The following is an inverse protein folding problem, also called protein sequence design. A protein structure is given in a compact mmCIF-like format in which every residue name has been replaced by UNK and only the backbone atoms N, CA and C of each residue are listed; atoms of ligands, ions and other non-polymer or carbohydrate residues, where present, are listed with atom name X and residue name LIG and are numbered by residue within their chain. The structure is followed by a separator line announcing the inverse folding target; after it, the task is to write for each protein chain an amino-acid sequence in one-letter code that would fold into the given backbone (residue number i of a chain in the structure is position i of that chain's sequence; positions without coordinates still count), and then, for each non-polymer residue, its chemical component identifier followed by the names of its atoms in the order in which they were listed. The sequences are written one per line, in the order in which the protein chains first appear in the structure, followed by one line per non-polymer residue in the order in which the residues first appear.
data_IF_095276656934
#
_entry.id   IF_095276656934
#
_cell.length_a   1.000
_cell.length_b   1.000
_cell.length_c   1.000
_cell.angle_alpha   90.00
_cell.angle_beta   90.00
_cell.angle_gamma   90.00
#
_symmetry.space_group_name_H-M   'P 1'
#
loop_
_entity.id
_entity.type
_entity.pdbx_description
1 polymer ?
#
# COMPACT_ATOMS: atom_id res chain seq x y z
N UNK A 1 -33.80 6.29 16.71
CA UNK A 1 -32.94 5.88 18.38
C UNK A 1 -31.58 5.49 17.97
N UNK A 2 -30.64 6.44 18.03
CA UNK A 2 -29.04 6.86 17.58
C UNK A 2 -28.33 5.20 18.31
N UNK A 3 -28.33 4.43 18.27
CA UNK A 3 -27.22 3.30 18.78
C UNK A 3 -25.69 3.43 18.54
N UNK A 4 -25.22 3.46 19.07
CA UNK A 4 -23.79 3.17 19.32
C UNK A 4 -22.70 4.38 18.49
N UNK A 5 -23.13 5.69 19.00
CA UNK A 5 -21.91 6.65 18.76
C UNK A 5 -21.01 6.41 19.83
N UNK A 6 -19.63 6.18 20.14
CA UNK A 6 -19.01 6.79 20.97
C UNK A 6 -18.39 8.09 21.36
N UNK A 7 -19.17 8.80 21.74
CA UNK A 7 -18.48 10.10 21.87
C UNK A 7 -17.81 10.22 22.95
N UNK A 8 -16.28 10.69 22.76
CA UNK A 8 -15.54 10.91 23.69
C UNK A 8 -15.17 12.29 23.77
N UNK A 9 -15.73 12.78 25.32
CA UNK A 9 -15.63 14.42 25.43
C UNK A 9 -14.24 14.63 25.13
N UNK A 10 -13.56 15.40 24.67
CA UNK A 10 -12.55 15.83 25.11
C UNK A 10 -12.53 17.37 26.42
N UNK A 11 -11.19 17.80 27.06
CA UNK A 11 -11.78 19.08 27.66
C UNK A 11 -11.59 20.07 26.70
N UNK A 12 -12.78 20.71 26.59
CA UNK A 12 -13.19 22.01 26.11
C UNK A 12 -13.29 22.43 24.90
N UNK A 13 -14.63 22.07 24.86
CA UNK A 13 -15.78 22.20 23.83
C UNK A 13 -16.05 21.66 22.43
N UNK A 14 -14.81 20.57 22.19
CA UNK A 14 -14.58 20.16 20.91
C UNK A 14 -14.70 18.34 21.21
N UNK A 15 -15.74 18.07 20.27
CA UNK A 15 -15.93 16.85 20.04
C UNK A 15 -14.97 15.83 19.93
N UNK A 16 -14.26 14.98 20.11
CA UNK A 16 -13.44 14.19 19.90
C UNK A 16 -14.10 12.85 19.20
N UNK A 17 -14.65 12.47 18.01
CA UNK A 17 -14.82 11.50 17.50
C UNK A 17 -13.45 10.52 16.98
N UNK A 18 -13.07 9.52 18.01
CA UNK A 18 -12.21 8.32 17.23
C UNK A 18 -12.26 7.65 16.50
N UNK A 19 -13.55 6.89 16.50
CA UNK A 19 -13.78 5.99 15.75
C UNK A 19 -15.74 6.02 15.48
N UNK A 20 -16.23 6.26 14.10
CA UNK A 20 -17.57 6.54 13.41
C UNK A 20 -17.92 5.21 12.96
N UNK A 21 -18.59 4.13 13.57
CA UNK A 21 -19.15 3.10 12.49
C UNK A 21 -20.58 3.63 12.48
N UNK A 22 -21.16 3.94 10.97
CA UNK A 22 -22.60 4.19 10.75
C UNK A 22 -22.93 2.85 10.23
N UNK A 23 -23.98 2.66 10.63
CA UNK A 23 -24.82 1.32 9.99
C UNK A 23 -25.45 1.79 8.60
N UNK A 24 -25.78 0.96 7.63
CA UNK A 24 -26.84 1.00 6.90
C UNK A 24 -27.96 1.99 6.85
N UNK A 25 -28.54 2.26 7.71
CA UNK A 25 -29.99 2.94 8.04
C UNK A 25 -29.79 4.10 8.94
N UNK A 26 -28.43 4.47 8.84
CA UNK A 26 -28.17 5.91 10.23
C UNK A 26 -28.25 7.37 9.31
N UNK A 27 -29.71 8.00 9.51
CA UNK A 27 -29.88 9.12 8.87
C UNK A 27 -28.56 10.54 9.88
N UNK A 28 -28.11 11.20 8.93
CA UNK A 28 -28.08 12.48 9.72
C UNK A 28 -28.91 13.49 8.94
N UNK A 29 -29.27 13.32 8.13
CA UNK A 29 -29.99 14.59 8.07
C UNK A 29 -30.77 15.45 8.96
N UNK A 30 -30.05 16.84 8.60
CA UNK A 30 -30.52 17.89 9.40
C UNK A 30 -29.19 17.88 10.76
N UNK A 31 -28.16 17.42 10.60
CA UNK A 31 -27.45 17.72 11.72
C UNK A 31 -26.37 18.44 11.28
N UNK A 32 -25.63 18.73 12.93
CA UNK A 32 -24.39 19.59 12.59
C UNK A 32 -23.12 19.14 12.97
N UNK A 33 -22.10 19.14 12.07
CA UNK A 33 -21.27 17.99 11.80
C UNK A 33 -20.08 19.19 11.69
N UNK A 34 -19.84 20.35 12.31
CA UNK A 34 -18.45 21.56 12.55
C UNK A 34 -17.89 21.10 13.49
N UNK A 35 -16.11 21.40 12.93
CA UNK A 35 -15.29 20.76 13.99
C UNK A 35 -15.17 19.76 14.36
N UNK A 36 -15.49 18.40 13.49
CA UNK A 36 -15.51 17.07 13.85
C UNK A 36 -14.06 17.06 13.72
N UNK A 37 -13.56 15.82 14.52
CA UNK A 37 -12.87 14.63 13.88
C UNK A 37 -12.56 13.74 12.90
N UNK A 38 -12.11 13.21 11.88
CA UNK A 38 -12.37 12.32 10.78
C UNK A 38 -10.82 11.77 10.19
N UNK A 39 -10.63 10.96 11.88
CA UNK A 39 -9.50 10.26 11.29
C UNK A 39 -9.82 8.87 10.93
N UNK A 40 -10.85 8.20 10.80
CA UNK A 40 -11.06 6.64 10.74
C UNK A 40 -12.76 6.61 10.48
N UNK A 41 -13.23 6.69 9.46
CA UNK A 41 -14.71 6.55 9.79
C UNK A 41 -14.84 5.16 8.71
N UNK A 42 -16.04 4.15 9.59
CA UNK A 42 -16.52 3.06 8.49
C UNK A 42 -18.17 3.82 8.23
N UNK A 43 -18.14 4.06 6.99
CA UNK A 43 -19.33 4.57 6.91
C UNK A 43 -19.91 3.54 5.46
N UNK A 44 -21.15 3.14 5.87
CA UNK A 44 -22.09 2.69 4.53
C UNK A 44 -22.44 3.54 3.24
N UNK A 45 -22.30 2.75 2.04
CA UNK A 45 -23.35 3.47 1.07
C UNK A 45 -24.62 4.23 1.21
N UNK A 46 -25.11 3.59 2.02
CA UNK A 46 -26.67 4.02 2.20
C UNK A 46 -26.39 4.83 3.34
N UNK A 47 -25.52 5.10 3.94
CA UNK A 47 -25.91 6.49 4.69
C UNK A 47 -26.35 7.89 4.37
N UNK A 48 -27.30 8.63 4.91
CA UNK A 48 -27.36 9.55 4.54
C UNK A 48 -26.96 11.05 4.87
N UNK A 49 -26.52 11.57 4.54
CA UNK A 49 -25.51 13.27 4.78
C UNK A 49 -26.44 14.47 4.12
N UNK A 50 -27.26 14.22 3.53
CA UNK A 50 -27.93 15.02 2.82
C UNK A 50 -28.49 16.00 3.84
N UNK A 51 -28.18 17.28 3.83
CA UNK A 51 -29.31 18.11 4.63
C UNK A 51 -28.14 18.64 6.02
N UNK A 52 -26.93 17.95 5.95
CA UNK A 52 -25.66 17.95 7.16
C UNK A 52 -24.92 19.40 7.02
N UNK A 53 -25.66 19.85 8.18
CA UNK A 53 -24.46 21.56 7.84
C UNK A 53 -23.52 20.96 8.67
N UNK A 54 -22.36 21.31 7.69
CA UNK A 54 -20.98 21.41 8.11
C UNK A 54 -20.29 22.74 7.76
N UNK A 55 -19.55 23.42 8.56
CA UNK A 55 -18.30 25.05 8.12
C UNK A 55 -17.17 24.04 7.54
N UNK A 56 -16.94 23.13 8.68
CA UNK A 56 -15.15 22.33 8.17
C UNK A 56 -15.01 21.14 9.16
N UNK A 57 -13.87 19.96 9.01
CA UNK A 57 -13.89 18.88 9.84
C UNK A 57 -12.09 19.17 9.77
N UNK A 58 -11.84 18.09 10.20
CA UNK A 58 -10.65 17.89 10.84
C UNK A 58 -10.18 16.24 10.68
N UNK A 59 -9.35 16.29 9.47
CA UNK A 59 -8.46 14.88 9.28
C UNK A 59 -7.90 13.93 9.80
N UNK A 60 -7.14 14.63 10.64
CA UNK A 60 -6.10 13.97 11.70
C UNK A 60 -6.58 14.29 13.41
N UNK A 61 -6.20 13.87 14.10
CA UNK A 61 -6.22 13.94 15.93
C UNK A 61 -4.43 14.87 15.89
N UNK A 62 -4.38 15.88 16.60
CA UNK A 62 -3.24 16.65 16.91
C UNK A 62 -2.78 15.53 18.00
N UNK A 63 -1.61 15.39 18.12
CA UNK A 63 -0.24 14.83 19.02
C UNK A 63 0.52 15.89 19.42
N UNK A 64 1.13 15.36 20.44
CA UNK A 64 2.41 16.56 21.09
C UNK A 64 2.98 16.86 19.56
N UNK A 65 3.72 15.47 18.94
CA UNK A 65 4.75 15.55 18.28
C UNK A 65 4.25 16.21 16.70
N UNK A 66 2.55 16.11 16.60
CA UNK A 66 2.24 16.62 15.30
C UNK A 66 0.79 17.40 15.72
N UNK A 67 0.91 18.69 15.84
CA UNK A 67 -0.50 19.48 16.72
C UNK A 67 -1.25 19.82 15.31
N UNK A 68 -0.89 19.65 13.99
CA UNK A 68 -1.85 20.31 12.91
C UNK A 68 -2.86 18.91 12.97
N UNK A 69 -3.92 19.60 13.09
CA UNK A 69 -5.54 18.42 12.74
C UNK A 69 -5.45 18.81 11.46
N UNK A 70 -5.46 18.68 10.22
CA UNK A 70 -5.62 18.72 9.22
C UNK A 70 -6.81 19.71 8.79
N UNK A 71 -7.75 20.51 9.11
CA UNK A 71 -8.70 21.24 8.51
C UNK A 71 -8.65 20.95 7.49
N UNK A 72 -10.60 20.80 6.53
CA UNK A 72 -11.14 20.63 5.49
C UNK A 72 -11.97 21.62 5.45
N UNK A 73 -12.07 23.00 4.62
CA UNK A 73 -11.59 22.69 3.63
C UNK A 73 -9.71 23.97 4.07
N UNK A 74 -8.55 23.50 2.98
CA UNK A 74 -7.82 23.31 3.71
C UNK A 74 -7.09 25.08 4.07
N UNK A 75 -8.15 26.32 3.38
CA UNK A 75 -8.07 27.82 3.86
C UNK A 75 -9.20 27.87 4.57
N UNK A 76 -8.19 28.50 5.72
CA UNK A 76 -8.97 28.80 6.88
C UNK A 76 -10.11 29.96 6.71
N UNK A 77 -9.93 30.68 5.40
CA UNK A 77 -11.17 31.83 5.40
C UNK A 77 -12.41 31.35 4.42
N UNK A 78 -12.08 29.57 4.29
CA UNK A 78 -13.31 28.79 3.66
C UNK A 78 -14.20 27.72 4.32
N UNK A 79 -15.73 27.98 4.09
CA UNK A 79 -16.28 26.80 4.57
C UNK A 79 -16.80 26.15 3.42
N UNK A 80 -17.02 24.86 3.93
CA UNK A 80 -18.53 23.62 3.50
C UNK A 80 -19.35 24.57 3.16
N UNK A 81 -19.93 24.94 2.06
CA UNK A 81 -21.59 25.40 1.54
C UNK A 81 -22.55 23.99 1.65
N UNK A 82 -23.66 24.36 1.85
CA UNK A 82 -25.14 23.75 2.07
C UNK A 82 -24.82 22.18 0.89
N UNK A 83 -24.31 20.94 1.53
CA UNK A 83 -24.08 20.18 0.15
C UNK A 83 -22.65 19.78 0.30
N UNK A 84 -21.73 20.77 0.16
CA UNK A 84 -20.35 20.22 -0.15
C UNK A 84 -19.52 19.21 0.81
N UNK A 85 -19.95 19.54 2.15
CA UNK A 85 -19.36 18.16 2.87
C UNK A 85 -20.53 16.50 2.51
N UNK A 86 -21.20 16.61 2.15
CA UNK A 86 -21.76 15.78 1.72
C UNK A 86 -20.86 14.97 0.42
N UNK A 87 -20.79 15.78 -0.78
CA UNK A 87 -20.05 15.61 -1.65
C UNK A 87 -18.19 15.29 -1.53
N UNK A 88 -17.87 15.85 -0.41
CA UNK A 88 -16.66 15.99 0.13
C UNK A 88 -16.57 14.08 0.78
N UNK A 89 -17.13 14.07 1.58
CA UNK A 89 -17.58 12.59 2.54
C UNK A 89 -17.67 11.19 1.15
N UNK A 90 -18.62 11.40 0.51
CA UNK A 90 -18.86 10.62 -0.30
C UNK A 90 -17.65 10.09 -1.48
N UNK A 91 -16.81 10.25 -1.75
CA UNK A 91 -15.75 9.19 -2.17
C UNK A 91 -14.70 8.70 -1.39
N UNK A 92 -14.73 9.41 -0.01
CA UNK A 92 -13.48 8.75 1.08
C UNK A 92 -14.07 7.39 1.76
N UNK A 93 -15.15 6.98 1.38
CA UNK A 93 -15.57 5.61 2.05
C UNK A 93 -16.41 4.86 1.01
N UNK A 94 -16.76 5.24 0.22
CA UNK A 94 -17.17 3.89 -0.85
C UNK A 94 -16.21 3.45 -1.68
N UNK A 95 -14.72 2.69 -1.37
CA UNK A 95 -13.92 2.39 -2.02
C UNK A 95 -14.23 0.64 -1.65
N UNK A 96 -13.44 0.16 -2.45
CA UNK A 96 -12.28 -1.14 -2.38
C UNK A 96 -11.27 -1.22 -2.00
N UNK A 97 -11.25 -1.34 -0.58
CA UNK A 97 -9.90 -1.70 -0.01
C UNK A 97 -9.05 -2.58 -0.14
N UNK A 98 -8.00 -2.30 -0.99
CA UNK A 98 -7.43 -3.90 -0.69
C UNK A 98 -5.75 -3.90 0.32
N UNK A 99 -5.96 -4.62 1.54
CA UNK A 99 -5.36 -4.47 2.46
C UNK A 99 -4.16 -5.67 2.09
N UNK A 100 -2.58 -5.20 2.03
CA UNK A 100 -1.83 -5.75 2.15
C UNK A 100 -0.27 -6.06 3.66
N UNK A 101 -0.89 -7.39 4.01
CA UNK A 101 0.03 -7.77 5.53
C UNK A 101 1.18 -7.11 5.66
N UNK A 102 2.46 -8.02 4.38
CA UNK A 102 3.17 -7.88 4.94
C UNK A 102 4.24 -8.44 3.29
N UNK A 103 5.76 -8.11 3.19
CA UNK A 103 6.04 -7.59 1.95
C UNK A 103 5.70 -7.94 0.61
N UNK A 104 5.05 -6.93 0.90
CA UNK A 104 4.58 -5.73 -0.23
C UNK A 104 5.40 -5.62 -1.71
N UNK A 105 5.05 -6.30 -2.77
CA UNK A 105 5.42 -6.35 -4.10
C UNK A 105 4.41 -5.10 -5.20
N UNK A 106 5.64 -3.77 -5.24
CA UNK A 106 4.90 -2.75 -6.01
C UNK A 106 4.43 -3.26 -7.22
N UNK A 107 5.52 -4.30 -8.13
CA UNK A 107 4.89 -5.16 -9.47
C UNK A 107 4.18 -6.04 -9.29
N UNK A 108 3.75 -6.83 -8.18
CA UNK A 108 2.82 -7.62 -8.44
C UNK A 108 1.38 -6.70 -8.03
N UNK A 109 1.51 -6.37 -7.17
CA UNK A 109 0.01 -4.98 -7.23
C UNK A 109 -0.13 -4.08 -8.81
N UNK A 110 1.04 -4.21 -8.90
CA UNK A 110 0.42 -3.17 -10.33
C UNK A 110 -0.17 -3.77 -12.00
N UNK A 111 0.86 -5.35 -11.52
CA UNK A 111 -0.36 -6.25 -12.59
C UNK A 111 -1.32 -6.62 -11.95
N UNK A 112 -1.79 -7.34 -10.69
CA UNK A 112 -3.01 -7.67 -10.60
C UNK A 112 -3.75 -6.88 -10.38
N UNK A 113 -3.34 -5.57 -9.79
CA UNK A 113 -4.79 -4.53 -10.27
C UNK A 113 -4.65 -4.08 -11.87
N UNK A 114 -4.41 -4.12 -13.04
CA UNK A 114 -4.45 -3.92 -14.23
C UNK A 114 -5.36 -5.13 -14.44
N UNK A 115 -4.80 -6.46 -14.60
CA UNK A 115 -5.60 -7.66 -14.44
C UNK A 115 -7.14 -7.46 -14.13
N UNK A 116 -7.34 -7.46 -12.83
CA UNK A 116 -8.55 -7.14 -12.09
C UNK A 116 -9.41 -6.04 -13.16
N UNK A 117 -8.92 -4.96 -13.49
CA UNK A 117 -9.65 -4.04 -14.13
C UNK A 117 -10.22 -4.58 -15.88
N UNK A 118 -9.00 -4.89 -16.25
CA UNK A 118 -9.30 -5.93 -17.52
C UNK A 118 -10.28 -6.74 -17.73
N UNK A 119 -10.47 -7.72 -16.14
CA UNK A 119 -11.49 -8.54 -16.39
C UNK A 119 -12.65 -7.84 -16.11
N UNK A 120 -12.68 -7.51 -15.34
CA UNK A 120 -14.12 -6.37 -15.04
C UNK A 120 -14.04 -5.14 -15.19
N UNK A 121 -14.36 -4.76 -16.53
CA UNK A 121 -14.44 -3.83 -17.19
C UNK A 121 -16.02 -2.59 -16.78
N UNK A 122 -16.87 -3.07 -16.54
CA UNK A 122 -18.33 -2.84 -15.66
C UNK A 122 -17.92 -2.34 -14.27
N UNK A 123 -16.99 -2.45 -13.51
CA UNK A 123 -16.09 -1.94 -12.38
C UNK A 123 -15.97 -0.97 -12.29
N UNK A 124 -15.75 -0.45 -13.63
CA UNK A 124 -14.81 0.91 -13.50
C UNK A 124 -13.96 1.41 -12.57
N UNK A 125 -12.66 0.62 -12.22
CA UNK A 125 -11.94 0.21 -11.31
C UNK A 125 -11.10 1.98 -11.19
N UNK A 126 -10.70 2.58 -10.28
CA UNK A 126 -9.96 3.60 -10.45
C UNK A 126 -9.23 3.94 -9.37
N UNK A 127 -7.78 3.81 -9.43
CA UNK A 127 -7.24 3.53 -7.78
C UNK A 127 -7.01 5.32 -7.58
N UNK A 128 -7.85 5.58 -6.31
CA UNK A 128 -8.02 6.75 -5.33
C UNK A 128 -6.71 7.06 -4.45
N UNK A 129 -6.31 5.83 -3.94
CA UNK A 129 -5.48 5.91 -2.95
C UNK A 129 -4.31 5.17 -2.60
N UNK A 130 -3.12 5.24 -2.58
CA UNK A 130 -1.44 4.39 -1.73
C UNK A 130 -1.24 4.57 -1.12
N UNK A 131 -1.52 3.72 0.52
CA UNK A 131 -0.93 3.92 1.29
C UNK A 131 -0.06 3.35 2.49
N UNK A 132 0.90 3.88 2.99
CA UNK A 132 1.49 2.98 3.71
C UNK A 132 1.00 2.65 5.44
N UNK A 133 1.06 1.61 5.38
CA UNK A 133 0.02 1.95 7.25
C UNK A 133 1.57 0.75 8.08
N UNK A 134 1.75 1.53 9.24
CA UNK A 134 3.07 0.79 9.80
C UNK A 134 4.34 0.43 8.78
N UNK A 135 5.16 -0.52 9.75
CA UNK A 135 6.37 -0.02 8.99
C UNK A 135 6.20 -1.41 7.61
N UNK A 136 5.46 -2.32 7.53
CA UNK A 136 5.69 -3.26 6.25
C UNK A 136 3.95 -3.19 5.68
N UNK A 137 3.01 -2.79 6.43
CA UNK A 137 1.62 -2.96 5.44
C UNK A 137 1.17 -2.02 4.41
N UNK A 138 0.25 -2.06 3.46
CA UNK A 138 0.15 -1.29 2.75
C UNK A 138 -1.16 -1.36 2.32
N UNK A 139 -2.04 -0.20 1.90
CA UNK A 139 -3.39 -0.54 1.58
C UNK A 139 -3.85 0.58 0.20
N UNK A 140 -4.05 -0.64 -1.00
CA UNK A 140 -4.16 0.48 -1.96
C UNK A 140 -6.43 0.50 -1.94
N UNK A 141 -6.22 1.63 -2.59
CA UNK A 141 -7.50 1.77 -2.66
C UNK A 141 -8.42 2.07 -3.91
N UNK A 142 -9.52 1.14 -4.47
CA UNK A 142 -9.83 2.06 -5.43
C UNK A 142 -11.43 2.08 -5.28
N UNK A 143 -11.97 3.51 -6.45
CA UNK A 143 -13.17 3.51 -6.47
C UNK A 143 -13.74 2.47 -7.55
N UNK A 144 -14.87 1.75 -6.99
CA UNK A 144 -16.15 0.71 -8.37
C UNK A 144 -17.14 1.36 -8.32
N UNK A 145 -18.09 1.26 -9.15
CA UNK A 145 -19.43 1.27 -9.20
C UNK A 145 -19.99 0.73 -8.04
N UNK A 146 -20.99 1.18 -7.68
CA UNK A 146 -21.58 1.14 -6.43
C UNK A 146 -22.32 -0.43 -6.20
N UNK A 147 -22.53 -0.94 -7.34
CA UNK A 147 -23.03 -2.13 -7.63
C UNK A 147 -22.15 -3.58 -7.76
N UNK A 148 -21.32 -2.81 -7.67
CA UNK A 148 -19.52 -3.99 -8.21
C UNK A 148 -19.56 -4.90 -6.74
N UNK A 149 -19.84 -6.21 -7.00
CA UNK A 149 -19.41 -7.03 -5.46
C UNK A 149 -18.00 -6.89 -5.01
N UNK A 150 -17.50 -5.97 -4.10
CA UNK A 150 -16.23 -5.76 -3.91
C UNK A 150 -15.86 -6.65 -3.02
N UNK A 151 -16.55 -7.82 -2.77
CA UNK A 151 -15.99 -9.23 -2.11
C UNK A 151 -15.31 -10.14 -2.83
N UNK A 152 -15.81 -10.01 -3.84
CA UNK A 152 -15.63 -10.94 -5.49
C UNK A 152 -14.30 -10.00 -6.02
N UNK A 153 -14.41 -8.67 -5.82
CA UNK A 153 -13.28 -8.60 -6.92
C UNK A 153 -11.94 -8.32 -5.99
N UNK A 154 -12.52 -8.08 -4.74
CA UNK A 154 -11.00 -8.70 -3.33
C UNK A 154 -10.14 -9.90 -3.58
N UNK A 155 -11.48 -10.97 -3.82
CA UNK A 155 -11.09 -12.27 -4.07
C UNK A 155 -10.11 -12.56 -5.15
N UNK A 156 -10.77 -12.20 -5.82
CA UNK A 156 -10.09 -12.10 -7.78
C UNK A 156 -8.46 -11.46 -7.56
N UNK A 157 -8.45 -10.18 -7.28
CA UNK A 157 -7.20 -9.44 -7.21
C UNK A 157 -6.62 -10.37 -6.11
N UNK A 158 -6.48 -10.74 -5.09
CA UNK A 158 -6.07 -11.43 -4.08
C UNK A 158 -5.29 -13.02 -4.63
N UNK A 159 -5.89 -13.45 -5.44
CA UNK A 159 -5.38 -14.80 -5.79
C UNK A 159 -4.83 -14.31 -6.92
N UNK A 160 -4.83 -13.50 -7.92
CA UNK A 160 -3.52 -12.91 -8.90
C UNK A 160 -2.37 -12.52 -8.46
N UNK A 161 -3.12 -11.84 -7.20
CA UNK A 161 -1.56 -11.09 -6.53
C UNK A 161 -0.63 -12.19 -5.89
N UNK A 162 -1.53 -13.14 -5.31
CA UNK A 162 -0.81 -14.67 -4.47
C UNK A 162 0.26 -15.26 -5.53
N UNK A 163 -0.23 -15.46 -6.96
CA UNK A 163 0.31 -16.23 -7.75
C UNK A 163 1.39 -15.37 -8.42
N UNK A 164 1.26 -14.02 -8.88
CA UNK A 164 2.66 -13.28 -9.10
C UNK A 164 3.28 -13.23 -8.45
N UNK A 165 3.35 -12.94 -7.20
CA UNK A 165 4.23 -13.50 -6.14
C UNK A 165 4.79 -14.72 -5.62
N UNK A 166 4.15 -15.66 -5.61
CA UNK A 166 4.64 -17.17 -5.80
C UNK A 166 5.47 -17.17 -6.86
N UNK A 167 5.37 -16.95 -8.15
CA UNK A 167 6.19 -17.07 -9.16
C UNK A 167 7.29 -16.07 -9.27
N UNK A 168 7.97 -14.99 -8.90
CA UNK A 168 8.81 -14.30 -8.50
C UNK A 168 9.71 -14.67 -7.65
N UNK A 169 8.87 -15.50 -6.96
CA UNK A 169 10.15 -16.00 -5.40
C UNK A 169 10.64 -17.49 -6.32
N UNK A 170 9.39 -18.10 -7.16
CA UNK A 170 10.07 -19.52 -7.86
C UNK A 170 11.61 -18.76 -8.69
N UNK A 171 11.08 -17.99 -9.46
CA UNK A 171 12.14 -17.50 -10.91
C UNK A 171 13.24 -16.89 -10.41
N UNK A 172 13.43 -16.06 -8.65
CA UNK A 172 14.55 -16.37 -8.29
C UNK A 172 15.11 -16.99 -7.26
N UNK A 173 14.64 -17.99 -7.20
CA UNK A 173 15.13 -19.58 -6.64
C UNK A 173 15.63 -20.21 -7.89
N UNK A 174 15.23 -20.33 -8.82
CA UNK A 174 15.98 -20.91 -10.17
C UNK A 174 17.05 -20.24 -10.68
N UNK A 175 16.92 -18.67 -10.31
CA UNK A 175 18.24 -17.85 -10.76
C UNK A 175 19.73 -18.13 -9.63
N UNK A 176 19.30 -18.31 -8.87
CA UNK A 176 20.33 -18.70 -7.48
C UNK A 176 20.49 -19.87 -7.51
N UNK A 177 20.09 -20.96 -7.88
CA UNK A 177 20.07 -22.11 -8.03
C UNK A 177 21.24 -22.50 -9.25
N UNK A 178 20.91 -21.56 -10.70
CA UNK A 178 21.83 -21.72 -11.58
C UNK A 178 22.86 -21.15 -11.25
N UNK A 179 23.01 -19.92 -10.77
CA UNK A 179 24.18 -19.19 -10.58
C UNK A 179 25.24 -20.21 -9.33
N UNK A 180 24.75 -20.98 -8.27
CA UNK A 180 25.61 -21.87 -7.50
C UNK A 180 26.15 -23.11 -7.96
N UNK A 181 25.36 -23.37 -8.95
CA UNK A 181 26.26 -24.66 -10.20
C UNK A 181 27.22 -24.02 -10.76
N UNK A 182 26.81 -22.31 -11.56
CA UNK A 182 28.38 -21.86 -12.00
C UNK A 182 29.16 -21.85 -11.27
N UNK A 183 29.05 -21.14 -10.01
CA UNK A 183 30.30 -20.93 -8.56
C UNK A 183 31.02 -22.21 -8.45
N UNK A 184 30.12 -23.50 -8.12
CA UNK A 184 30.86 -24.76 -7.83
C UNK A 184 31.42 -25.29 -8.85
N UNK A 185 31.44 -24.81 -10.33
CA UNK A 185 32.42 -24.91 -11.65
C UNK A 185 33.41 -24.64 -11.71
N UNK A 186 33.27 -23.05 -11.11
CA UNK A 186 34.53 -22.19 -11.37
C UNK A 186 35.28 -22.53 -10.55
N UNK A 187 35.08 -22.96 -9.32
CA UNK A 187 35.58 -23.02 -7.95
C UNK A 187 36.07 -24.63 -8.40
N UNK A 188 35.79 -25.47 -8.88
CA UNK A 188 36.51 -26.45 -9.24
C UNK A 188 37.78 -26.47 -10.57
N UNK A 189 37.00 -25.54 -11.40
CA UNK A 189 38.23 -25.50 -12.48
C UNK A 189 39.41 -24.74 -11.34
N UNK A 190 39.27 -23.58 -10.85
CA UNK A 190 40.58 -23.26 -10.20
C UNK A 190 41.45 -23.87 -9.07
N UNK A 191 40.45 -25.02 -8.61
CA UNK A 191 40.62 -26.00 -7.84
C UNK A 191 41.64 -26.80 -8.39
N UNK A 192 41.30 -27.21 -9.49
CA UNK A 192 42.28 -28.16 -10.59
C UNK A 192 42.89 -27.25 -11.17
N UNK A 193 43.21 -26.24 -11.60
CA UNK A 193 44.33 -25.59 -12.27
C UNK A 193 45.31 -25.24 -11.15
N UNK A 194 45.13 -25.14 -9.66
CA UNK A 194 46.02 -24.94 -8.69
C UNK A 194 46.69 -26.34 -8.09
N UNK A 195 46.04 -27.04 -8.62
CA UNK A 195 46.52 -28.90 -8.26
C UNK A 195 47.29 -29.03 -9.31
N UNK A 196 47.50 -28.80 -10.71
CA UNK A 196 47.82 -28.67 -11.51
C UNK A 196 49.51 -28.53 -11.83
N UNK A 197 50.36 -29.65 -11.91
CA UNK A 197 51.79 -29.40 -12.36
C UNK A 197 52.18 -28.66 -13.21
N UNK A 198 51.42 -27.66 -13.43
CA UNK A 198 51.73 -26.57 -14.09
C UNK A 198 52.27 -25.53 -13.98
N UNK A 199 51.44 -25.40 -12.55
CA UNK A 199 51.29 -24.15 -11.22
C UNK A 199 52.71 -24.34 -10.11
N UNK A 200 53.17 -25.50 -9.97
CA UNK A 200 53.98 -25.81 -8.82
C UNK A 200 55.46 -26.32 -9.57
N UNK A 201 55.51 -25.94 -10.69
CA UNK A 201 56.85 -26.20 -11.57
C UNK A 201 57.42 -25.62 -10.81
N UNK A 202 58.24 -25.81 -9.84
CA UNK A 202 59.40 -25.18 -8.80
C UNK A 202 60.58 -24.77 -10.06
N UNK A 203 61.00 -23.41 -10.24
CA UNK A 203 61.28 -23.14 -11.59
C UNK A 203 63.04 -23.80 -11.27
N UNK A 204 63.04 -24.21 -12.55
CA UNK A 204 64.42 -24.98 -13.01
C UNK A 204 64.05 -24.58 -14.20
N UNK A 205 65.03 -23.40 -14.70
CA UNK A 205 64.87 -22.64 -16.51
C UNK A 205 63.98 -22.29 -16.58
N UNK A 206 63.80 -20.52 -16.10
CA UNK A 206 63.78 -19.63 -17.31
C UNK A 206 62.63 -19.00 -18.49
N UNK A 207 61.74 -19.36 -17.67
CA UNK A 207 60.17 -19.51 -18.28
C UNK A 207 59.07 -19.42 -17.93
N UNK A 208 58.91 -18.46 -16.79
CA UNK A 208 57.88 -18.11 -15.90
C UNK A 208 56.73 -17.59 -16.70
N UNK A 209 55.53 -18.76 -17.06
CA UNK A 209 54.39 -18.09 -17.12
C UNK A 209 53.72 -17.32 -16.00
N UNK A 210 53.53 -15.87 -16.16
CA UNK A 210 53.23 -14.73 -14.91
C UNK A 210 51.67 -14.91 -16.03
N UNK A 211 50.37 -15.71 -15.11
CA UNK A 211 48.88 -15.13 -15.63
C UNK A 211 48.34 -13.63 -14.76
N UNK A 212 49.09 -12.82 -15.25
CA UNK A 212 48.51 -11.58 -14.72
C UNK A 212 47.12 -11.89 -15.11
N UNK A 213 46.12 -12.06 -13.59
CA UNK A 213 44.22 -11.55 -13.32
C UNK A 213 44.45 -9.72 -13.85
N UNK A 214 44.42 -9.40 -14.53
CA UNK A 214 43.82 -7.73 -14.13
C UNK A 214 42.40 -7.80 -13.73
N UNK A 215 42.89 -7.39 -12.00
CA UNK A 215 41.38 -6.92 -11.29
C UNK A 215 41.23 -5.66 -11.94
N UNK A 216 40.62 -5.29 -12.51
CA UNK A 216 39.62 -4.13 -12.90
C UNK A 216 38.06 -3.87 -11.51
N UNK A 217 38.63 -3.76 -10.63
CA UNK A 217 37.69 -3.27 -10.02
C UNK A 217 37.10 -1.89 -9.96
N UNK A 218 36.24 -1.64 -10.82
CA UNK A 218 35.61 -0.36 -10.70
C UNK A 218 34.67 -0.26 -9.49
N UNK A 219 35.39 0.68 -8.65
CA UNK A 219 34.23 1.58 -7.96
C UNK A 219 33.71 2.69 -8.41
N UNK A 220 32.67 2.33 -9.17
CA UNK A 220 31.42 3.36 -9.18
C UNK A 220 30.18 3.29 -8.20
#
# INVERSE_FOLDING_TARGET
MLRNFVFVQGRGETLMLRYIQVSSKDHFTGATLTGIYIGHWNISNETNFCGVKCEYVYTRIPTKENPNPLRKPDNNGEVFTDGDFADFIKPIFDTLDLYHNQGVDPRAIAISFKELAENNPDAELEIVAMEKRGEEKFLLRAKTLPESDKSELSAEYFETYSQIKALAKQEVKALITEKDGRIRSLENMVNTALKSPLFYAKGDNNAGVAIIFNRKVRLE
#
